data_IF_566582771934
#
_entry.id   IF_566582771934
#
_cell.length_a   1.000
_cell.length_b   1.000
_cell.length_c   1.000
_cell.angle_alpha   90.00
_cell.angle_beta   90.00
_cell.angle_gamma   90.00
#
_symmetry.space_group_name_H-M   'P 1'
#
loop_
_entity.id
_entity.type
_entity.pdbx_description
1 polymer ?
#
# COMPACT_ATOMS: atom_id res chain seq x y z
N UNK A 1 -6.08 -60.42 24.25
CA UNK A 1 -5.59 -59.11 23.81
C UNK A 1 -5.96 -57.68 23.83
N UNK A 2 -5.69 -56.74 24.38
CA UNK A 2 -7.06 -55.23 23.81
C UNK A 2 -6.01 -54.60 22.86
N UNK A 3 -6.78 -54.98 21.46
CA UNK A 3 -6.55 -53.91 20.08
C UNK A 3 -6.73 -52.20 21.08
N UNK A 4 -5.35 -51.62 21.40
CA UNK A 4 -5.12 -50.60 21.58
C UNK A 4 -4.95 -49.69 20.11
N UNK A 5 -5.87 -49.95 19.06
CA UNK A 5 -5.97 -48.48 18.01
C UNK A 5 -6.69 -47.45 18.13
N UNK A 6 -5.37 -46.80 19.13
CA UNK A 6 -5.45 -45.23 18.74
C UNK A 6 -6.14 -44.58 17.92
N UNK A 7 -6.91 -44.30 17.53
CA UNK A 7 -7.18 -43.18 16.66
C UNK A 7 -7.36 -41.90 16.98
N UNK A 8 -5.73 -41.35 16.88
CA UNK A 8 -5.71 -39.98 17.25
C UNK A 8 -6.54 -39.13 16.06
N UNK A 9 -7.21 -39.03 16.19
CA UNK A 9 -7.99 -37.85 15.63
C UNK A 9 -7.58 -36.33 15.86
N UNK A 10 -6.42 -36.25 15.13
CA UNK A 10 -5.70 -34.55 14.43
C UNK A 10 -7.07 -33.68 14.06
N UNK A 11 -7.02 -32.76 15.00
CA UNK A 11 -8.00 -31.71 14.85
C UNK A 11 -7.11 -30.64 13.47
N UNK A 12 -7.58 -30.72 12.50
CA UNK A 12 -6.97 -30.59 11.21
C UNK A 12 -7.15 -28.90 10.73
N UNK A 13 -6.96 -28.07 12.20
CA UNK A 13 -7.15 -26.73 12.15
C UNK A 13 -6.02 -26.68 12.52
N UNK A 14 -4.95 -25.35 11.42
CA UNK A 14 -3.95 -25.16 11.26
C UNK A 14 -4.07 -23.30 11.50
N UNK A 15 -2.95 -23.17 12.45
CA UNK A 15 -2.68 -21.94 13.04
C UNK A 15 -1.54 -21.11 11.75
N UNK A 16 -2.48 -19.89 11.07
CA UNK A 16 -1.70 -19.42 9.64
C UNK A 16 -0.47 -18.55 10.74
N UNK A 17 0.67 -18.14 10.36
CA UNK A 17 1.47 -17.32 11.11
C UNK A 17 0.97 -15.61 10.92
N UNK A 18 1.73 -15.09 11.91
CA UNK A 18 0.87 -13.58 11.59
C UNK A 18 1.93 -13.34 10.56
N UNK A 19 1.35 -13.24 9.37
CA UNK A 19 1.37 -12.67 7.90
C UNK A 19 0.41 -11.08 7.24
N UNK A 20 1.39 -10.49 6.63
CA UNK A 20 -0.13 -9.41 5.91
C UNK A 20 -0.29 -10.37 4.58
N UNK A 21 -1.62 -10.77 4.93
CA UNK A 21 -2.24 -11.64 3.39
C UNK A 21 -3.03 -11.07 2.80
N UNK A 22 -3.12 -9.43 2.89
CA UNK A 22 -3.73 -8.85 2.09
C UNK A 22 -2.74 -6.85 1.52
N UNK A 23 -2.81 -6.64 0.69
CA UNK A 23 -2.65 -5.41 0.38
C UNK A 23 -2.94 -4.11 1.04
N UNK A 24 -2.39 -3.86 1.62
CA UNK A 24 -3.11 -2.74 2.39
C UNK A 24 -3.00 -1.06 1.74
N UNK A 25 -1.89 -0.58 0.60
CA UNK A 25 -1.58 0.61 -0.19
C UNK A 25 -2.70 0.09 -1.32
N UNK A 26 -2.92 -0.92 -2.18
CA UNK A 26 -3.66 -1.27 -3.63
C UNK A 26 -5.15 -0.41 -3.55
N UNK A 27 -5.46 -0.21 -2.35
CA UNK A 27 -6.75 0.97 -2.79
C UNK A 27 -6.50 2.17 -2.37
N UNK A 28 -5.39 2.76 -2.15
CA UNK A 28 -4.79 4.01 -1.73
C UNK A 28 -4.69 4.74 -3.03
N UNK A 29 -4.43 3.71 -3.99
CA UNK A 29 -3.65 4.69 -5.33
C UNK A 29 -4.05 4.35 -6.48
N UNK A 30 -3.79 5.31 -7.41
CA UNK A 30 -4.98 4.58 -9.17
C UNK A 30 -4.13 3.47 -9.78
N UNK A 31 -5.31 3.21 -9.94
CA UNK A 31 -5.13 1.76 -10.86
C UNK A 31 -5.38 2.16 -12.42
N UNK A 32 -6.15 3.39 -12.79
CA UNK A 32 -6.43 3.58 -14.02
C UNK A 32 -5.37 3.80 -15.36
N UNK A 33 -4.87 2.69 -15.98
CA UNK A 33 -3.61 2.93 -16.65
C UNK A 33 -4.05 2.46 -18.37
N UNK A 34 -3.95 2.55 -19.42
CA UNK A 34 -3.59 1.56 -20.48
C UNK A 34 -2.53 0.71 -20.59
N UNK A 35 -2.87 -0.16 -20.82
CA UNK A 35 -1.55 -1.22 -20.79
C UNK A 35 -1.80 -1.55 -22.31
N UNK A 36 -0.26 -1.65 -22.96
CA UNK A 36 -0.02 -1.90 -24.60
C UNK A 36 1.83 -3.09 -24.07
N UNK A 37 1.28 -4.29 -24.08
CA UNK A 37 2.63 -5.11 -23.98
C UNK A 37 2.83 -5.16 -22.45
N UNK A 38 4.00 -4.67 -22.47
CA UNK A 38 4.46 -4.92 -21.02
C UNK A 38 4.72 -3.17 -20.10
N UNK A 39 4.42 -2.53 -21.44
CA UNK A 39 3.88 -0.82 -20.35
C UNK A 39 2.62 -0.84 -20.34
N UNK A 40 2.69 -0.25 -19.08
CA UNK A 40 1.04 0.73 -18.65
C UNK A 40 1.72 2.29 -18.58
N UNK A 41 0.54 2.83 -19.32
CA UNK A 41 0.42 4.33 -19.21
C UNK A 41 -0.72 4.82 -18.43
N UNK A 42 0.28 6.14 -18.27
CA UNK A 42 -0.51 7.11 -17.24
C UNK A 42 -0.66 8.40 -18.05
N UNK A 43 -2.30 8.89 -17.83
CA UNK A 43 -2.29 10.53 -18.79
C UNK A 43 -2.40 11.43 -17.48
N UNK A 44 -1.45 12.54 -17.37
CA UNK A 44 -1.44 13.39 -16.78
C UNK A 44 -1.70 14.75 -17.16
N UNK A 45 -2.56 15.11 -16.84
CA UNK A 45 -3.32 16.27 -17.57
C UNK A 45 -2.79 17.86 -16.45
N UNK A 46 -2.04 18.87 -16.93
CA UNK A 46 -1.53 19.81 -15.84
C UNK A 46 -2.19 21.06 -17.32
N UNK A 47 -2.47 22.35 -16.03
CA UNK A 47 -2.50 23.95 -16.99
C UNK A 47 -1.17 24.61 -16.87
N UNK A 48 0.24 23.97 -16.21
CA UNK A 48 1.07 24.70 -15.97
C UNK A 48 1.41 25.61 -15.13
N UNK A 49 0.11 25.47 -14.36
CA UNK A 49 0.26 26.78 -13.51
C UNK A 49 -0.19 28.38 -14.58
N UNK A 50 -0.56 27.98 -15.70
CA UNK A 50 -1.18 28.99 -16.54
C UNK A 50 -2.22 30.30 -15.82
N UNK A 51 -2.41 31.12 -16.07
CA UNK A 51 -3.46 32.02 -15.71
C UNK A 51 -4.28 32.57 -16.81
N UNK A 52 -5.32 32.97 -16.37
CA UNK A 52 -6.74 32.94 -17.34
C UNK A 52 -6.42 34.58 -17.96
N UNK A 53 -6.41 34.67 -19.06
CA UNK A 53 -6.14 36.01 -19.87
C UNK A 53 -7.17 36.33 -20.61
N UNK A 54 -6.88 38.04 -20.58
CA UNK A 54 -8.10 38.86 -20.97
C UNK A 54 -7.88 39.03 -22.82
N UNK A 55 -9.16 39.37 -23.40
CA UNK A 55 -8.83 39.52 -25.20
C UNK A 55 -7.91 40.52 -25.46
N UNK A 56 -6.79 40.49 -26.09
CA UNK A 56 -6.06 41.10 -26.53
C UNK A 56 -6.32 42.42 -27.53
N UNK A 57 -6.10 43.39 -27.65
CA UNK A 57 -6.36 44.51 -28.46
C UNK A 57 -7.19 44.44 -29.35
N UNK A 58 -6.81 43.29 -30.19
CA UNK A 58 -7.29 42.96 -31.57
C UNK A 58 -8.66 41.93 -31.77
N UNK A 59 -8.87 41.82 -30.26
CA UNK A 59 -10.12 40.77 -29.93
C UNK A 59 -9.59 39.22 -30.21
N UNK A 60 -8.75 39.05 -30.42
CA UNK A 60 -8.11 37.59 -30.17
C UNK A 60 -7.56 37.06 -28.70
N UNK A 61 -7.70 35.96 -28.38
CA UNK A 61 -7.94 34.92 -27.00
C UNK A 61 -6.62 34.21 -27.73
N UNK A 62 -5.28 34.61 -26.65
CA UNK A 62 -4.24 33.84 -26.67
C UNK A 62 -4.61 32.47 -26.63
N UNK A 63 -4.10 31.44 -27.37
CA UNK A 63 -4.31 30.25 -26.91
C UNK A 63 -2.96 29.81 -25.97
N UNK A 64 -3.51 29.03 -24.98
CA UNK A 64 -2.48 28.31 -24.42
C UNK A 64 -2.08 27.50 -24.92
N UNK A 65 -0.59 26.46 -24.64
CA UNK A 65 0.03 25.25 -25.03
C UNK A 65 -0.64 24.18 -24.12
N UNK A 66 -1.16 23.02 -24.74
CA UNK A 66 -1.38 22.03 -24.06
C UNK A 66 -0.08 21.42 -22.99
N UNK A 67 -0.41 21.20 -21.76
CA UNK A 67 0.21 20.23 -21.08
C UNK A 67 -0.02 18.70 -20.57
N UNK A 68 -0.13 18.17 -21.66
CA UNK A 68 -0.12 16.76 -22.01
C UNK A 68 0.98 15.57 -21.07
N UNK A 69 1.38 15.27 -20.29
CA UNK A 69 2.56 14.13 -19.88
C UNK A 69 1.48 13.02 -19.62
N UNK A 70 2.37 12.00 -20.30
CA UNK A 70 2.26 10.75 -20.35
C UNK A 70 3.12 9.96 -19.61
N UNK A 71 3.14 9.31 -18.60
CA UNK A 71 3.73 8.98 -17.52
C UNK A 71 3.74 6.89 -17.83
N UNK A 72 4.93 6.43 -17.82
CA UNK A 72 4.90 4.96 -18.37
C UNK A 72 5.35 4.23 -16.86
N UNK A 73 4.43 3.29 -16.78
CA UNK A 73 5.20 1.94 -16.08
C UNK A 73 5.54 0.59 -16.41
N UNK A 74 6.78 -0.24 -16.41
CA UNK A 74 6.89 -1.10 -17.15
C UNK A 74 6.71 -2.30 -16.52
N UNK A 75 5.57 -2.88 -16.81
CA UNK A 75 4.82 -4.29 -15.95
C UNK A 75 6.18 -4.93 -15.61
N UNK A 76 6.14 -5.65 -14.38
CA UNK A 76 7.52 -6.80 -14.14
C UNK A 76 6.42 -8.05 -13.82
N UNK A 77 6.95 -9.06 -13.90
CA UNK A 77 6.46 -10.74 -13.83
C UNK A 77 7.01 -11.17 -12.29
N UNK A 78 6.00 -11.12 -11.51
CA UNK A 78 6.56 -11.55 -10.25
C UNK A 78 5.76 -12.70 -9.88
N UNK A 79 6.79 -13.99 -9.51
CA UNK A 79 6.01 -15.13 -8.99
C UNK A 79 6.53 -15.12 -7.46
N UNK A 80 5.53 -16.58 -6.79
CA UNK A 80 6.30 -17.11 -5.60
C UNK A 80 5.57 -18.54 -6.07
N UNK A 81 6.05 -19.58 -6.00
CA UNK A 81 6.41 -21.02 -6.23
C UNK A 81 6.70 -21.64 -5.35
N UNK A 82 5.93 -22.46 -4.61
CA UNK A 82 5.58 -23.21 -3.14
C UNK A 82 6.07 -25.07 -3.56
N UNK A 83 6.51 -25.60 -3.41
CA UNK A 83 6.72 -27.35 -4.10
C UNK A 83 7.02 -28.21 -2.99
N UNK A 84 5.94 -28.98 -2.86
CA UNK A 84 5.79 -29.89 -1.64
C UNK A 84 5.97 -31.90 -2.37
N UNK A 85 6.93 -32.52 -1.77
CA UNK A 85 6.90 -33.74 -2.44
C UNK A 85 5.54 -34.23 -2.35
N UNK A 86 4.96 -35.81 -2.60
CA UNK A 86 4.10 -36.28 -2.24
C UNK A 86 4.30 -37.46 -0.77
N UNK A 87 5.42 -37.43 -0.76
CA UNK A 87 5.79 -38.27 0.49
C UNK A 87 5.47 -36.99 1.67
N UNK A 88 6.12 -35.63 1.91
CA UNK A 88 6.01 -34.59 2.54
C UNK A 88 4.47 -34.07 2.90
N UNK A 89 3.66 -34.14 1.73
CA UNK A 89 2.00 -34.09 1.83
C UNK A 89 1.39 -35.28 2.47
N UNK A 90 1.42 -36.57 2.02
CA UNK A 90 1.47 -38.10 3.22
C UNK A 90 1.39 -37.51 4.82
N UNK A 91 3.12 -37.46 4.84
CA UNK A 91 2.98 -37.52 6.36
C UNK A 91 2.71 -36.04 6.98
N UNK A 92 2.28 -34.61 6.00
CA UNK A 92 2.13 -33.86 7.15
C UNK A 92 0.33 -33.62 7.30
N UNK A 93 -0.19 -33.26 8.27
CA UNK A 93 -1.08 -32.83 9.21
C UNK A 93 -2.40 -31.64 7.88
N UNK A 94 -3.30 -31.84 7.68
CA UNK A 94 -3.71 -31.09 7.24
C UNK A 94 -3.94 -30.71 5.44
N UNK A 95 -4.94 -29.42 4.89
CA UNK A 95 -4.78 -29.59 3.30
C UNK A 95 -3.69 -28.86 3.04
N UNK A 96 -2.45 -29.23 2.72
CA UNK A 96 -0.97 -28.61 2.40
C UNK A 96 -1.06 -28.08 1.37
N UNK A 97 -1.90 -27.95 0.36
CA UNK A 97 -2.05 -27.36 -1.14
C UNK A 97 -2.86 -26.28 -0.48
N UNK A 98 -3.93 -26.00 0.26
CA UNK A 98 -5.07 -24.64 0.41
C UNK A 98 -3.75 -24.06 1.31
N UNK A 99 -2.88 -24.67 1.81
CA UNK A 99 -1.97 -23.91 2.53
C UNK A 99 -1.04 -23.15 1.90
N UNK A 100 -0.49 -23.62 0.81
CA UNK A 100 0.82 -23.07 -0.52
C UNK A 100 0.25 -22.18 -0.87
N UNK A 101 -1.26 -22.36 -1.42
CA UNK A 101 -1.54 -21.33 -2.53
C UNK A 101 -2.34 -20.19 -1.49
N UNK A 102 -2.44 -20.35 -0.24
CA UNK A 102 -2.87 -18.93 0.79
C UNK A 102 -1.35 -18.72 0.89
N UNK A 103 -0.68 -18.99 1.44
CA UNK A 103 0.78 -18.36 1.82
C UNK A 103 1.18 -18.00 0.93
N UNK A 104 1.47 -18.32 -0.65
CA UNK A 104 1.56 -17.52 -1.73
C UNK A 104 1.23 -16.30 -2.25
N UNK A 105 -0.13 -16.33 -1.90
CA UNK A 105 -0.88 -15.24 -2.14
C UNK A 105 -0.58 -14.13 -1.29
N UNK A 106 -0.74 -14.64 0.17
CA UNK A 106 0.05 -13.33 1.05
C UNK A 106 1.53 -12.63 0.29
N UNK A 107 2.35 -13.53 -0.33
CA UNK A 107 3.45 -12.70 -0.84
C UNK A 107 3.60 -12.30 -1.66
N UNK A 108 2.17 -12.10 -2.38
CA UNK A 108 2.06 -11.36 -3.88
C UNK A 108 1.75 -10.12 -3.48
N UNK A 109 0.46 -10.51 -2.39
CA UNK A 109 -0.24 -8.82 -1.67
C UNK A 109 1.04 -7.89 -1.04
N UNK A 110 1.42 -8.67 -0.43
CA UNK A 110 3.20 -8.15 -0.07
C UNK A 110 3.98 -7.52 -1.24
N UNK A 111 4.26 -8.09 -1.85
CA UNK A 111 4.72 -7.41 -2.91
C UNK A 111 4.71 -6.01 -4.11
N UNK A 112 3.10 -6.01 -3.96
CA UNK A 112 1.91 -5.00 -4.37
C UNK A 112 2.53 -3.54 -4.03
N UNK A 113 2.75 -4.03 -2.02
CA UNK A 113 2.61 -2.89 -1.31
C UNK A 113 4.13 -2.21 -1.56
N UNK A 114 5.06 -3.08 -1.56
CA UNK A 114 6.60 -2.99 -1.91
C UNK A 114 7.23 -1.86 -2.65
N UNK A 115 6.19 -2.55 -4.29
CA UNK A 115 5.75 -1.58 -5.56
C UNK A 115 5.40 -0.36 -5.20
N UNK A 116 4.58 0.37 -4.23
CA UNK A 116 4.09 0.92 -4.09
C UNK A 116 4.62 2.06 -3.19
N UNK A 117 5.60 1.34 -1.79
CA UNK A 117 6.55 2.23 -1.21
C UNK A 117 7.79 2.44 -1.68
N UNK A 118 8.08 1.93 -2.84
CA UNK A 118 9.25 2.41 -3.55
C UNK A 118 9.47 3.33 -4.36
N UNK A 119 8.28 3.60 -4.98
CA UNK A 119 7.22 4.19 -5.63
C UNK A 119 7.21 5.91 -5.04
N UNK A 120 6.57 5.64 -3.93
CA UNK A 120 6.24 6.60 -2.36
C UNK A 120 7.68 7.24 -2.31
N UNK A 121 8.64 6.48 -2.35
CA UNK A 121 10.34 6.69 -1.25
C UNK A 121 10.86 7.53 -2.61
N UNK A 122 10.62 7.62 -4.04
CA UNK A 122 11.10 8.57 -4.71
C UNK A 122 10.53 9.71 -4.79
N UNK A 123 9.87 9.90 -3.95
CA UNK A 123 9.55 11.43 -3.78
C UNK A 123 10.42 12.38 -3.35
N UNK A 124 10.28 13.68 -3.61
CA UNK A 124 11.30 14.74 -3.27
C UNK A 124 10.76 15.85 -2.34
N UNK A 125 9.53 16.17 -1.96
CA UNK A 125 9.16 16.78 -0.82
C UNK A 125 9.09 15.53 0.63
N UNK A 126 9.83 16.23 1.47
CA UNK A 126 9.82 16.14 2.93
C UNK A 126 9.71 17.18 3.98
N UNK A 127 9.35 16.73 4.72
CA UNK A 127 9.14 17.37 6.69
C UNK A 127 10.54 17.83 7.09
N UNK A 128 11.54 17.54 6.12
CA UNK A 128 13.19 17.84 6.98
C UNK A 128 13.61 16.72 7.69
N UNK A 129 14.51 17.56 8.96
CA UNK A 129 14.99 16.14 9.80
C UNK A 129 14.00 15.28 10.53
N UNK A 130 14.64 13.96 10.85
CA UNK A 130 14.37 12.90 11.61
C UNK A 130 13.65 13.69 13.09
N UNK A 131 12.17 13.30 13.52
CA UNK A 131 11.94 13.95 14.82
C UNK A 131 10.92 12.63 15.14
N UNK A 132 10.25 12.94 16.23
CA UNK A 132 9.55 11.98 16.76
C UNK A 132 8.31 12.82 16.17
N UNK A 133 7.30 11.41 16.20
CA UNK A 133 5.92 12.09 16.00
C UNK A 133 5.08 12.88 16.78
N UNK A 134 4.60 13.63 16.07
CA UNK A 134 3.72 15.01 16.87
C UNK A 134 2.67 15.22 15.85
N UNK A 135 1.64 16.65 16.86
CA UNK A 135 0.51 16.90 15.78
C UNK A 135 1.15 17.92 14.66
N UNK A 136 1.99 18.83 15.14
CA UNK A 136 3.06 19.50 14.12
C UNK A 136 3.60 19.25 13.19
N UNK A 137 4.41 17.82 13.49
CA UNK A 137 5.05 17.10 12.28
C UNK A 137 3.69 16.55 11.09
N UNK A 138 2.91 16.37 11.08
CA UNK A 138 1.61 15.22 10.88
C UNK A 138 0.73 16.66 10.45
N UNK A 139 0.33 18.10 10.62
CA UNK A 139 -0.05 19.14 10.36
C UNK A 139 1.23 19.75 9.16
N UNK A 140 2.23 19.98 9.70
CA UNK A 140 3.27 20.03 8.57
C UNK A 140 3.38 19.51 7.16
N UNK A 141 3.56 17.92 6.87
CA UNK A 141 2.86 17.04 5.87
C UNK A 141 1.95 17.70 5.16
N UNK A 142 0.47 18.10 5.99
CA UNK A 142 -0.57 18.29 5.19
C UNK A 142 -0.39 19.47 4.76
N UNK A 143 0.48 20.56 5.41
CA UNK A 143 0.59 22.23 5.21
C UNK A 143 1.66 22.12 3.54
N UNK A 144 2.34 21.03 3.32
CA UNK A 144 3.21 20.97 2.63
C UNK A 144 2.33 20.53 1.19
N UNK A 145 1.35 19.36 1.11
CA UNK A 145 0.72 18.90 0.14
C UNK A 145 -0.39 20.24 -0.45
N UNK A 146 -0.77 20.87 0.85
CA UNK A 146 -1.59 22.45 0.59
C UNK A 146 -0.85 23.29 -0.50
N UNK A 147 0.05 23.67 -0.07
CA UNK A 147 0.87 25.06 -0.58
C UNK A 147 0.92 24.09 -2.32
N UNK A 148 1.28 23.17 -2.14
CA UNK A 148 1.65 22.36 -3.65
C UNK A 148 -0.11 22.23 -4.57
N UNK A 149 -1.09 22.79 -4.08
CA UNK A 149 -2.17 22.95 -4.38
C UNK A 149 -2.92 21.43 -4.49
N UNK A 150 -2.66 20.28 -4.20
CA UNK A 150 -3.03 19.19 -3.97
C UNK A 150 -4.75 19.20 -3.25
N UNK A 151 -5.54 18.45 -4.24
CA UNK A 151 -7.03 18.95 -3.38
C UNK A 151 -7.19 18.52 -2.08
N UNK A 152 -7.91 18.82 -1.17
CA UNK A 152 -8.65 18.10 0.30
C UNK A 152 -10.01 17.20 -0.15
N UNK A 153 -9.94 16.71 -1.22
CA UNK A 153 -11.24 15.58 -1.55
C UNK A 153 -11.27 14.52 -0.77
N UNK A 154 -10.73 14.24 0.35
CA UNK A 154 -11.01 13.10 1.17
C UNK A 154 -10.08 11.84 0.29
N UNK A 155 -9.59 12.06 -0.62
CA UNK A 155 -8.62 11.21 -1.19
C UNK A 155 -6.95 11.05 -1.13
N UNK A 156 -6.79 11.64 0.37
CA UNK A 156 -5.70 11.96 1.35
C UNK A 156 -4.99 10.83 1.82
N UNK A 157 -3.91 10.04 1.72
CA UNK A 157 -3.37 8.99 2.33
C UNK A 157 -2.39 9.45 3.00
N UNK A 158 -2.24 8.32 4.43
CA UNK A 158 -0.68 8.45 5.01
C UNK A 158 -0.75 7.10 5.42
N UNK A 159 0.15 6.68 4.78
CA UNK A 159 1.22 5.32 5.06
C UNK A 159 2.12 5.70 6.10
N UNK A 160 2.33 4.84 7.24
CA UNK A 160 2.82 4.96 8.55
C UNK A 160 3.35 4.24 9.40
N UNK A 161 4.50 3.85 10.33
CA UNK A 161 4.92 2.99 11.11
C UNK A 161 3.98 2.95 11.93
N UNK A 162 4.12 1.52 12.89
CA UNK A 162 3.36 1.02 14.05
C UNK A 162 3.66 2.17 15.09
N UNK A 163 5.31 2.85 14.89
CA UNK A 163 5.71 4.03 16.06
C UNK A 163 5.19 4.83 15.96
N UNK A 164 5.06 5.43 14.46
CA UNK A 164 4.27 6.80 14.50
C UNK A 164 3.04 7.00 14.88
N UNK A 165 2.00 5.65 14.39
CA UNK A 165 0.89 5.08 15.24
C UNK A 165 1.19 5.73 16.89
N UNK A 166 1.68 4.67 17.55
CA UNK A 166 2.22 4.87 18.86
C UNK A 166 1.73 6.05 19.41
N UNK A 167 2.88 7.28 18.83
CA UNK A 167 3.42 8.31 19.02
C UNK A 167 1.66 9.24 18.93
N UNK A 168 1.05 9.55 17.56
CA UNK A 168 0.38 9.69 17.36
C UNK A 168 -1.03 9.52 18.36
N UNK A 169 -1.37 8.43 19.12
CA UNK A 169 -2.83 8.03 19.90
C UNK A 169 -1.78 8.35 21.39
N UNK A 170 -0.72 9.18 21.35
CA UNK A 170 -0.72 9.84 22.81
C UNK A 170 -0.87 11.21 22.70
N UNK A 171 -1.54 11.69 21.27
CA UNK A 171 -1.76 12.72 21.13
C UNK A 171 -2.95 13.32 21.52
N UNK A 172 -3.59 14.15 22.50
CA UNK A 172 -5.55 14.67 23.15
C UNK A 172 -6.05 14.88 22.19
N UNK A 173 -5.45 15.70 20.86
CA UNK A 173 -6.24 15.64 19.81
C UNK A 173 -6.50 14.62 19.18
N UNK A 174 -5.62 13.66 18.99
CA UNK A 174 -6.18 12.75 17.98
C UNK A 174 -6.81 11.28 18.89
N UNK A 175 -6.66 11.02 19.86
CA UNK A 175 -7.94 10.53 21.00
C UNK A 175 -9.21 11.07 21.16
N UNK A 176 -9.28 12.79 21.21
CA UNK A 176 -9.87 13.22 21.67
C UNK A 176 -11.45 13.05 20.43
N UNK A 177 -13.10 12.72 21.24
CA UNK A 177 -13.90 12.95 20.25
C UNK A 177 -14.53 13.69 20.04
N UNK A 178 -14.14 15.00 21.06
CA UNK A 178 -14.46 16.72 20.31
C UNK A 178 -13.59 17.11 19.65
N UNK A 179 -12.45 16.60 18.81
CA UNK A 179 -11.60 16.75 17.40
C UNK A 179 -11.83 16.14 16.87
N UNK A 180 -12.61 14.81 16.90
CA UNK A 180 -12.77 13.78 15.97
C UNK A 180 -14.06 13.72 15.62
N UNK A 181 -14.96 13.70 14.43
CA UNK A 181 -15.92 13.76 14.59
C UNK A 181 -16.16 11.80 14.45
N UNK A 182 -15.53 10.94 14.81
CA UNK A 182 -15.24 9.69 14.83
C UNK A 182 -14.13 9.13 15.71
N UNK A 183 -13.98 8.47 16.68
CA UNK A 183 -12.60 7.94 17.25
C UNK A 183 -12.45 7.25 16.61
N UNK A 184 -10.69 7.57 16.65
CA UNK A 184 -9.87 6.28 15.53
C UNK A 184 -10.00 5.34 15.81
N UNK A 185 -10.21 4.47 17.07
CA UNK A 185 -10.43 3.05 17.70
C UNK A 185 -11.26 2.53 17.42
N UNK A 186 -12.69 3.46 17.15
CA UNK A 186 -13.96 3.16 17.28
C UNK A 186 -14.31 2.54 15.90
N UNK A 187 -14.19 1.23 15.19
CA UNK A 187 -14.39 0.19 14.14
C UNK A 187 -16.04 0.14 13.45
N UNK A 188 -16.82 0.85 14.40
CA UNK A 188 -18.41 1.71 13.80
C UNK A 188 -17.99 2.37 12.34
N UNK A 189 -18.44 1.66 11.22
CA UNK A 189 -18.99 2.89 9.98
C UNK A 189 -17.92 4.11 9.83
N UNK A 190 -16.50 3.36 9.74
CA UNK A 190 -16.31 4.70 8.71
C UNK A 190 -16.48 4.92 7.22
N UNK A 191 -16.93 5.71 6.47
CA UNK A 191 -17.40 5.87 4.94
C UNK A 191 -16.17 4.96 4.25
N UNK A 192 -14.73 4.34 4.56
CA UNK A 192 -14.31 3.83 4.09
C UNK A 192 -14.23 2.50 4.35
N UNK A 193 -15.04 1.96 4.22
CA UNK A 193 -14.97 -0.17 4.16
C UNK A 193 -14.43 -0.30 5.66
N UNK A 194 -15.11 -1.54 5.82
CA UNK A 194 -15.19 -2.46 6.88
C UNK A 194 -13.51 -3.03 6.50
N UNK A 195 -12.68 -2.26 6.02
CA UNK A 195 -11.86 -2.92 6.06
C UNK A 195 -10.43 -2.54 7.37
N UNK A 196 -10.65 -3.42 8.79
CA UNK A 196 -9.33 -2.87 9.88
C UNK A 196 -8.60 -2.23 9.04
N UNK A 197 -7.94 -1.15 9.98
CA UNK A 197 -6.82 -0.52 9.83
C UNK A 197 -6.58 0.97 8.57
N UNK A 198 -8.01 1.99 8.47
CA UNK A 198 -7.82 3.24 8.06
C UNK A 198 -8.89 3.86 9.32
N UNK A 199 -7.93 4.89 9.83
CA UNK A 199 -8.30 6.31 10.63
C UNK A 199 -8.78 7.09 9.50
N UNK A 200 -9.03 7.81 9.65
CA UNK A 200 -9.68 9.14 9.57
C UNK A 200 -9.25 10.41 10.35
N UNK A 201 -8.35 10.82 10.32
CA UNK A 201 -8.26 12.27 11.01
C UNK A 201 -7.64 13.53 10.18
N UNK A 202 -7.84 14.40 10.41
CA UNK A 202 -7.43 15.67 9.56
C UNK A 202 -7.81 15.97 8.45
N UNK A 203 -8.80 15.28 8.02
CA UNK A 203 -9.15 14.84 6.35
C UNK A 203 -8.22 14.31 5.39
N UNK A 204 -7.04 13.81 6.41
CA UNK A 204 -6.38 12.01 5.96
C UNK A 204 -7.26 10.92 6.47
N UNK A 205 -6.86 10.13 5.36
CA UNK A 205 -6.67 8.53 6.06
C UNK A 205 -5.21 7.93 6.48
N UNK A 206 -5.40 7.46 7.12
CA UNK A 206 -4.41 6.78 7.72
C UNK A 206 -4.34 5.20 7.79
N UNK A 207 -3.13 4.69 7.40
CA UNK A 207 -2.75 3.17 7.46
C UNK A 207 -1.67 3.25 8.11
N UNK A 208 -1.65 2.24 8.82
CA UNK A 208 -0.67 1.99 9.47
C UNK A 208 0.10 0.44 8.70
N UNK A 209 1.00 0.78 8.18
CA UNK A 209 1.93 -0.51 7.97
C UNK A 209 3.28 -1.02 8.55
N UNK A 210 3.56 -1.96 8.12
CA UNK A 210 4.55 -2.89 9.00
C UNK A 210 6.21 -2.74 8.18
N UNK A 211 5.87 -2.55 6.67
CA UNK A 211 6.84 -2.69 6.32
C UNK A 211 7.70 -1.27 5.37
N UNK A 212 7.53 -0.24 6.16
CA UNK A 212 7.46 0.76 5.72
C UNK A 212 9.37 1.17 5.56
N UNK A 213 10.30 1.66 4.91
CA UNK A 213 11.43 1.80 4.89
C UNK A 213 11.92 2.35 6.56
N UNK A 214 13.00 1.95 7.07
CA UNK A 214 13.98 2.12 8.33
C UNK A 214 13.08 2.09 9.45
N UNK A 215 12.01 0.94 9.48
CA UNK A 215 10.89 0.19 10.59
C UNK A 215 11.90 0.31 11.58
N UNK A 216 11.55 1.26 12.90
CA UNK A 216 12.51 0.37 14.57
C UNK A 216 13.65 1.40 14.18
N UNK A 217 14.02 2.46 13.35
CA UNK A 217 15.52 2.91 13.54
C UNK A 217 14.89 4.65 13.80
N UNK A 218 16.15 5.49 13.88
CA UNK A 218 15.81 6.66 13.98
C UNK A 218 15.48 7.12 12.47
N UNK A 219 15.28 6.33 11.40
CA UNK A 219 15.78 7.30 9.83
C UNK A 219 14.01 6.46 8.91
N UNK A 220 13.31 5.79 10.15
CA UNK A 220 11.50 5.74 9.63
C UNK A 220 11.36 6.73 8.66
N UNK A 221 10.61 6.17 7.14
CA UNK A 221 9.91 7.09 6.19
C UNK A 221 8.85 6.64 6.20
N UNK A 222 7.68 7.63 6.52
CA UNK A 222 5.88 7.81 6.70
C UNK A 222 6.17 8.35 5.30
N UNK A 223 4.76 8.08 4.80
CA UNK A 223 4.68 8.81 3.63
C UNK A 223 2.78 9.20 3.83
N UNK A 224 2.87 11.17 3.42
CA UNK A 224 1.53 11.46 3.29
C UNK A 224 1.45 11.53 1.17
N UNK A 225 0.08 11.13 0.61
CA UNK A 225 -0.35 11.11 -1.01
C UNK A 225 -1.16 11.77 -1.05
N UNK A 226 -1.75 12.21 -1.88
CA UNK A 226 -3.20 12.03 -2.55
C UNK A 226 -3.11 10.41 -3.70
N UNK A 227 -4.53 10.12 -3.68
CA UNK A 227 -4.55 9.00 -4.62
C UNK A 227 -4.13 9.41 -5.93
N UNK A 228 -3.82 10.05 -6.16
CA UNK A 228 -3.71 10.36 -8.07
C UNK A 228 -2.24 10.76 -8.04
N UNK A 229 -1.42 10.63 -7.03
CA UNK A 229 -0.14 11.12 -7.34
C UNK A 229 0.75 10.06 -7.67
N UNK A 230 0.20 8.46 -7.34
CA UNK A 230 0.88 7.45 -7.73
C UNK A 230 -0.31 6.71 -8.51
N UNK A 231 0.70 5.80 -9.52
CA UNK A 231 -0.12 4.81 -10.23
C UNK A 231 0.17 3.52 -10.53
N UNK A 232 -0.43 2.66 -9.59
CA UNK A 232 -0.39 1.42 -9.96
C UNK A 232 -1.10 0.63 -11.13
N UNK A 233 -0.51 -0.55 -11.50
CA UNK A 233 -0.91 -1.40 -12.80
C UNK A 233 -0.53 -2.51 -12.58
N UNK A 234 -1.91 -3.51 -12.78
CA UNK A 234 -2.06 -5.04 -12.60
C UNK A 234 -2.21 -5.51 -14.48
N UNK A 235 -1.92 -6.43 -14.83
CA UNK A 235 -2.65 -6.88 -15.59
C UNK A 235 -3.59 -7.41 -15.92
N UNK A 236 -4.70 -7.36 -16.56
CA UNK A 236 -5.72 -7.74 -17.08
C UNK A 236 -6.46 -8.95 -16.15
N UNK A 237 -5.15 -9.92 -16.30
CA UNK A 237 -5.72 -11.52 -16.10
C UNK A 237 -5.63 -11.64 -14.10
N UNK A 238 -4.91 -9.71 -13.70
CA UNK A 238 -4.74 -9.99 -12.39
C UNK A 238 -4.00 -11.08 -11.58
N UNK A 239 -4.13 -11.70 -10.19
CA UNK A 239 -3.14 -12.12 -9.84
C UNK A 239 -3.71 -13.86 -10.31
N UNK A 240 -2.75 -14.50 -10.47
CA UNK A 240 -3.22 -15.93 -11.14
C UNK A 240 -2.62 -16.85 -9.89
N UNK A 241 -3.51 -17.94 -9.23
CA UNK A 241 -3.12 -18.86 -8.51
C UNK A 241 -3.69 -20.37 -8.86
N UNK A 242 -2.84 -20.35 -9.67
CA UNK A 242 -2.85 -22.36 -10.12
C UNK A 242 -2.00 -23.10 -9.06
N UNK A 243 -2.47 -24.07 -8.64
CA UNK A 243 -2.14 -25.35 -8.18
C UNK A 243 -2.20 -26.90 -9.28
N UNK A 244 -1.15 -27.22 -8.73
CA UNK A 244 -1.02 -28.70 -10.11
C UNK A 244 0.08 -29.24 -9.25
N UNK A 245 0.09 -30.59 -10.26
CA UNK A 245 1.06 -31.92 -9.77
C UNK A 245 2.04 -31.68 -10.87
N UNK A 246 2.91 -32.28 -10.67
CA UNK A 246 4.05 -32.42 -11.52
C UNK A 246 4.99 -33.98 -11.17
N UNK A 247 4.28 -34.69 -12.83
CA UNK A 247 4.36 -36.35 -12.31
C UNK A 247 6.15 -36.69 -13.09
N UNK A 248 6.32 -35.67 -13.73
CA UNK A 248 8.19 -36.32 -13.83
C UNK A 248 8.59 -36.04 -12.36
N UNK A 249 8.83 -35.01 -11.58
CA UNK A 249 9.41 -34.85 -10.53
C UNK A 249 8.49 -35.06 -9.10
N UNK A 250 7.55 -36.16 -9.59
CA UNK A 250 6.94 -36.14 -8.36
C UNK A 250 6.77 -34.73 -6.96
N UNK A 251 6.51 -33.84 -7.15
CA UNK A 251 5.53 -32.83 -5.94
C UNK A 251 4.18 -32.28 -6.84
N UNK A 252 4.07 -31.57 -5.73
CA UNK A 252 2.95 -30.72 -5.66
C UNK A 252 3.29 -29.42 -6.15
N UNK A 253 2.48 -28.30 -6.45
CA UNK A 253 2.82 -26.87 -6.33
C UNK A 253 1.87 -26.43 -6.66
N UNK A 254 1.85 -25.16 -5.94
CA UNK A 254 0.97 -23.58 -5.79
C UNK A 254 2.34 -22.50 -6.58
N UNK A 255 1.36 -22.24 -7.40
CA UNK A 255 1.90 -21.00 -7.61
C UNK A 255 1.15 -19.88 -7.89
N UNK A 256 1.97 -18.12 -7.53
CA UNK A 256 1.14 -17.67 -7.48
C UNK A 256 1.81 -16.49 -8.25
N UNK A 257 0.91 -15.44 -9.37
CA UNK A 257 1.80 -14.79 -10.40
C UNK A 257 1.21 -13.63 -10.36
N UNK A 258 1.71 -12.23 -11.00
CA UNK A 258 1.02 -10.96 -10.81
C UNK A 258 1.98 -10.36 -11.85
N UNK A 259 1.74 -9.35 -12.94
CA UNK A 259 2.42 -8.66 -13.76
C UNK A 259 2.04 -7.60 -13.70
N UNK A 260 3.05 -6.58 -12.29
CA UNK A 260 2.48 -5.31 -12.15
C UNK A 260 3.54 -4.20 -11.94
N UNK A 261 3.36 -3.01 -12.08
CA UNK A 261 4.33 -2.38 -11.94
C UNK A 261 3.49 -0.76 -11.34
N UNK A 262 4.34 -0.17 -11.04
CA UNK A 262 3.95 1.31 -10.13
C UNK A 262 4.77 2.08 -10.44
N UNK A 263 4.48 3.61 -10.29
CA UNK A 263 4.84 4.70 -10.88
C UNK A 263 4.25 5.98 -10.15
N UNK A 264 5.23 6.92 -10.06
CA UNK A 264 5.10 8.23 -9.10
C UNK A 264 4.53 9.11 -10.59
N UNK A 265 3.63 9.65 -10.54
CA UNK A 265 2.53 10.24 -11.56
C UNK A 265 3.03 11.77 -11.12
N UNK A 266 2.83 12.13 -9.73
CA UNK A 266 3.08 13.66 -9.70
C UNK A 266 3.34 14.01 -7.94
N UNK A 267 4.56 14.23 -8.20
CA UNK A 267 5.62 14.72 -7.21
C UNK A 267 5.20 15.68 -6.40
N UNK A 268 4.76 16.47 -6.83
CA UNK A 268 3.87 17.66 -5.85
C UNK A 268 2.50 17.17 -4.63
N UNK A 269 2.46 15.43 -5.13
CA UNK A 269 1.10 15.14 -4.33
C UNK A 269 1.73 13.99 -3.68
N UNK A 270 3.27 14.06 -3.05
CA UNK A 270 3.71 13.06 -2.55
C UNK A 270 5.05 13.56 -1.36
N UNK A 271 4.23 13.65 0.11
CA UNK A 271 5.43 14.25 1.28
C UNK A 271 6.29 12.72 1.93
N UNK A 272 7.15 12.62 1.90
CA UNK A 272 8.01 12.01 2.88
C UNK A 272 8.25 12.47 3.91
N UNK A 273 7.45 11.58 5.07
CA UNK A 273 7.64 12.27 6.70
C UNK A 273 8.89 11.42 7.17
N UNK A 274 9.82 12.28 7.55
CA UNK A 274 11.22 11.67 7.91
C UNK A 274 10.45 11.12 10.08
N UNK A 275 10.81 10.83 10.46
CA UNK A 275 10.71 10.08 11.84
C UNK A 275 11.66 9.28 12.14
N UNK A 276 11.71 9.54 14.19
CA UNK A 276 11.95 8.60 14.56
C UNK A 276 11.60 7.81 15.57
N UNK A 277 11.57 6.74 15.32
CA UNK A 277 10.80 5.37 15.78
C UNK A 277 12.02 4.74 16.64
N UNK A 278 12.93 5.07 16.90
CA UNK A 278 13.79 4.39 17.84
C UNK A 278 13.72 4.23 19.26
N UNK A 279 13.04 5.07 20.29
CA UNK A 279 12.20 4.35 21.09
C UNK A 279 11.50 3.47 20.76
N UNK A 280 10.58 3.12 20.14
CA UNK A 280 9.56 1.64 20.00
C UNK A 280 10.39 0.52 19.17
N UNK A 281 11.76 0.81 18.76
CA UNK A 281 12.37 -0.39 18.32
C UNK A 281 12.36 -1.78 19.49
N UNK A 282 12.22 -2.64 18.97
CA UNK A 282 12.21 -3.88 20.05
C UNK A 282 13.30 -4.14 19.83
N UNK A 283 14.37 -4.55 21.74
CA UNK A 283 15.29 -5.09 21.75
C UNK A 283 15.85 -6.03 20.98
#
# INVERSE_FOLDING_TARGET
MADTAFQTQYRQEFIAAFEQNQSLLRDSVTTEAVIKGNTATFLVAGSGGAEAVTRGVNGLIPARPDDLDQLSATLKEWHDLVRKTRFNIFASQGNQREIMQKTSMGVINRKIDQEIITELNTGTLDTGAAVTASLALAVRAKVILGNNKVPADGNLFAAVTPAFMGYLLQVPEFGSADYVSRKPVDSGETAFTDKAGFYRWLGVNWIEHPDLPGVGTSAEKNFMYHRSAIGHAVNKEGIQSPVGYDEEQDYSYARCSCDMGSKLLQNSGVVVINHDGSAYAAE
#
